data_IF_560861740813
#
_entry.id   IF_560861740813
#
_cell.length_a   1.000
_cell.length_b   1.000
_cell.length_c   1.000
_cell.angle_alpha   90.00
_cell.angle_beta   90.00
_cell.angle_gamma   90.00
#
_symmetry.space_group_name_H-M   'P 1'
#
loop_
_entity.id
_entity.type
_entity.pdbx_description
1 polymer ?
#
# COMPACT_ATOMS: atom_id res chain seq x y z
N UNK A 1 -3.46 23.72 -3.48
CA UNK A 1 -2.50 22.65 -3.72
C UNK A 1 -3.65 21.84 -3.58
N UNK A 2 -4.12 20.87 -4.87
CA UNK A 2 -5.25 19.88 -4.88
C UNK A 2 -5.14 18.38 -4.65
N UNK A 3 -5.95 17.90 -3.77
CA UNK A 3 -5.53 16.42 -3.98
C UNK A 3 -6.55 15.29 -4.27
N UNK A 4 -6.12 14.57 -5.02
CA UNK A 4 -6.93 13.52 -6.19
C UNK A 4 -6.59 12.09 -6.28
N UNK A 5 -7.12 11.29 -6.57
CA UNK A 5 -6.85 10.25 -6.74
C UNK A 5 -5.95 9.97 -8.29
N UNK A 6 -4.93 9.35 -7.94
CA UNK A 6 -3.91 9.39 -9.10
C UNK A 6 -4.26 8.20 -10.26
N UNK A 7 -4.58 8.74 -11.60
CA UNK A 7 -4.26 8.44 -12.92
C UNK A 7 -3.17 7.67 -13.25
N UNK A 8 -3.26 6.58 -14.64
CA UNK A 8 -2.22 6.15 -15.46
C UNK A 8 -1.16 7.23 -15.55
N UNK A 9 -1.84 8.26 -16.49
CA UNK A 9 -1.21 9.67 -16.57
C UNK A 9 -0.12 10.27 -15.92
N UNK A 10 -0.65 9.96 -14.53
CA UNK A 10 0.34 10.55 -13.25
C UNK A 10 1.25 10.15 -12.71
N UNK A 11 1.37 8.47 -13.26
CA UNK A 11 2.77 7.71 -12.66
C UNK A 11 4.18 8.20 -13.04
N UNK A 12 4.08 8.81 -13.84
CA UNK A 12 5.50 9.30 -14.70
C UNK A 12 5.92 10.33 -13.64
N UNK A 13 4.73 11.18 -12.97
CA UNK A 13 5.24 12.18 -12.28
C UNK A 13 5.38 11.69 -11.17
N UNK A 14 4.70 10.71 -10.77
CA UNK A 14 5.11 10.39 -9.29
C UNK A 14 6.48 9.58 -9.19
N UNK A 15 6.67 8.92 -10.03
CA UNK A 15 8.07 8.59 -10.24
C UNK A 15 9.45 9.34 -9.91
N UNK A 16 8.88 10.52 -11.12
CA UNK A 16 10.20 11.64 -10.81
C UNK A 16 9.49 12.24 -9.30
N UNK A 17 8.68 12.38 -8.64
CA UNK A 17 8.50 12.97 -6.89
C UNK A 17 9.50 11.90 -6.11
N UNK A 18 9.32 10.90 -6.52
CA UNK A 18 9.81 9.98 -5.80
C UNK A 18 11.54 9.80 -5.89
N UNK A 19 12.13 9.74 -6.75
CA UNK A 19 13.39 10.08 -7.32
C UNK A 19 13.79 11.09 -6.63
N UNK A 20 13.35 12.28 -6.70
CA UNK A 20 13.50 13.21 -5.92
C UNK A 20 13.64 13.70 -3.90
N UNK A 21 13.03 12.70 -3.45
CA UNK A 21 12.37 12.77 -2.50
C UNK A 21 13.28 11.72 -1.51
N UNK A 22 13.32 10.47 -2.29
CA UNK A 22 13.22 9.33 -1.50
C UNK A 22 14.49 8.29 -1.74
N UNK A 23 15.49 7.81 -1.04
CA UNK A 23 16.01 6.58 -1.33
C UNK A 23 16.14 5.12 -2.44
N UNK A 24 14.52 4.63 -1.36
CA UNK A 24 14.40 3.35 -1.94
C UNK A 24 13.12 3.87 -3.49
N UNK A 25 13.71 3.68 -4.82
CA UNK A 25 13.49 3.90 -6.16
C UNK A 25 12.41 2.56 -6.75
N UNK A 26 11.77 2.66 -7.60
CA UNK A 26 11.26 1.54 -8.24
C UNK A 26 11.28 1.54 -9.62
N UNK A 27 10.92 0.60 -10.25
CA UNK A 27 10.70 0.45 -11.93
C UNK A 27 9.74 0.84 -12.39
N UNK A 28 9.17 1.45 -13.64
CA UNK A 28 8.04 1.86 -13.79
C UNK A 28 6.62 0.65 -14.04
N UNK A 29 7.43 -0.41 -14.14
CA UNK A 29 6.46 -1.23 -13.91
C UNK A 29 5.59 -1.81 -12.70
N UNK A 30 6.66 -1.40 -11.71
CA UNK A 30 6.01 -1.41 -10.20
C UNK A 30 5.12 -0.59 -10.21
N UNK A 31 5.20 0.69 -10.71
CA UNK A 31 3.79 1.78 -10.56
C UNK A 31 2.39 1.38 -11.63
N UNK A 32 2.84 1.10 -12.21
CA UNK A 32 1.82 0.06 -12.93
C UNK A 32 0.63 -0.49 -12.95
N UNK A 33 1.93 -1.39 -11.79
CA UNK A 33 1.51 -2.86 -11.14
C UNK A 33 0.37 -2.27 -10.36
N UNK A 34 0.62 -1.06 -9.59
CA UNK A 34 -0.39 -0.34 -8.55
C UNK A 34 -1.38 0.17 -9.20
N UNK A 35 -1.40 1.06 -10.00
CA UNK A 35 -2.20 2.00 -10.45
C UNK A 35 -3.39 0.86 -11.53
N UNK A 36 -3.11 -0.52 -11.89
CA UNK A 36 -3.80 -1.62 -12.68
C UNK A 36 -4.43 -2.49 -11.82
N UNK A 37 -3.56 -2.40 -10.56
CA UNK A 37 -4.30 -3.57 -9.63
C UNK A 37 -5.51 -3.28 -8.75
N UNK A 38 -4.72 -1.73 -7.95
CA UNK A 38 -5.47 -1.13 -7.12
C UNK A 38 -5.45 0.70 -7.21
N UNK A 39 -6.41 0.79 -8.64
CA UNK A 39 -6.41 2.19 -9.04
C UNK A 39 -6.75 3.17 -7.95
N UNK A 40 -8.08 2.88 -7.21
CA UNK A 40 -8.59 3.51 -6.14
C UNK A 40 -7.76 4.15 -4.87
N UNK A 41 -6.39 3.33 -4.79
CA UNK A 41 -5.68 3.44 -3.40
C UNK A 41 -4.92 4.77 -3.46
N UNK A 42 -4.26 5.09 -4.74
CA UNK A 42 -3.01 6.17 -5.00
C UNK A 42 -3.67 6.98 -4.96
N UNK A 43 -3.12 8.35 -4.27
CA UNK A 43 -3.68 9.35 -4.27
C UNK A 43 -2.00 10.42 -4.34
N UNK A 44 -2.52 11.83 -5.30
CA UNK A 44 -1.51 12.87 -5.24
C UNK A 44 -1.98 14.48 -5.21
N UNK A 45 -0.85 14.73 -4.78
CA UNK A 45 -1.27 16.40 -4.32
C UNK A 45 -0.46 17.42 -5.63
N UNK A 46 -1.35 17.88 -6.12
CA UNK A 46 -0.81 18.77 -7.29
C UNK A 46 -0.41 20.56 -7.06
N UNK A 47 0.47 21.22 -7.46
CA UNK A 47 0.03 22.64 -7.42
C UNK A 47 -1.13 23.52 -8.14
N UNK A 48 -1.33 24.50 -8.33
CA UNK A 48 -2.43 25.46 -9.35
C UNK A 48 -1.40 25.29 -10.65
N UNK A 49 -0.50 24.44 -10.97
CA UNK A 49 -0.19 24.32 -12.56
C UNK A 49 -0.01 22.72 -12.66
N UNK A 50 -0.72 21.49 -12.13
CA UNK A 50 -0.58 20.65 -12.27
C UNK A 50 0.47 19.64 -12.05
N UNK A 51 1.59 20.26 -11.17
CA UNK A 51 2.67 19.73 -11.18
C UNK A 51 2.74 18.88 -9.81
N UNK A 52 2.64 17.63 -9.83
CA UNK A 52 3.01 16.53 -8.48
C UNK A 52 4.07 17.35 -7.14
N UNK A 53 3.57 17.81 -6.18
CA UNK A 53 4.63 18.04 -5.11
C UNK A 53 4.20 16.78 -3.85
N UNK A 54 3.23 16.07 -4.10
CA UNK A 54 3.57 14.58 -3.19
C UNK A 54 2.60 13.81 -4.14
N UNK A 55 2.80 12.49 -3.07
CA UNK A 55 1.96 11.32 -3.57
C UNK A 55 2.01 10.36 -2.16
N UNK A 56 0.86 9.35 -2.22
CA UNK A 56 0.82 8.43 -1.60
C UNK A 56 0.74 7.16 -2.96
N UNK A 57 1.56 5.86 -2.87
CA UNK A 57 1.49 5.07 -3.66
C UNK A 57 0.87 3.60 -2.53
N UNK A 58 -0.33 3.32 -3.26
CA UNK A 58 -0.59 1.93 -1.56
C UNK A 58 -0.94 1.08 -2.57
N UNK A 59 -1.60 0.00 -1.92
CA UNK A 59 -1.89 -1.28 -2.58
C UNK A 59 -2.35 -1.86 -1.38
N UNK A 60 -3.19 -3.36 -1.32
CA UNK A 60 -3.65 -4.04 -0.87
C UNK A 60 -2.55 -5.50 -0.73
N UNK A 61 -2.30 -5.57 0.32
CA UNK A 61 -1.63 -7.27 0.92
C UNK A 61 -2.72 -8.22 0.51
N UNK A 62 -2.02 -9.49 -0.29
CA UNK A 62 -2.39 -10.55 -1.38
C UNK A 62 -2.37 -11.78 -0.50
N UNK A 63 -2.03 -11.55 0.96
CA UNK A 63 -1.70 -13.01 1.72
C UNK A 63 -3.58 -13.50 2.23
N UNK A 64 -3.53 -14.62 1.53
CA UNK A 64 -5.26 -15.33 1.80
C UNK A 64 -5.07 -15.54 3.22
N UNK A 65 -4.18 -16.23 3.86
CA UNK A 65 -4.26 -16.09 5.24
C UNK A 65 -4.31 -14.86 6.59
N UNK A 66 -4.19 -14.30 5.69
CA UNK A 66 -4.25 -12.38 6.98
C UNK A 66 -5.23 -11.95 6.67
N UNK A 67 -5.85 -11.00 7.73
CA UNK A 67 -7.53 -10.34 7.22
C UNK A 67 -6.82 -9.08 6.50
N UNK A 68 -8.13 -8.97 5.48
CA UNK A 68 -7.80 -7.83 4.23
C UNK A 68 -7.20 -6.67 4.85
N UNK A 69 -5.94 -6.07 4.27
CA UNK A 69 -5.62 -4.46 4.57
C UNK A 69 -4.46 -4.32 3.72
N UNK A 70 -4.42 -3.19 3.75
CA UNK A 70 -4.04 -2.03 3.25
C UNK A 70 -2.22 -1.99 3.24
N UNK A 71 -1.22 -1.78 2.36
CA UNK A 71 -0.29 -1.13 2.80
C UNK A 71 0.63 -0.09 1.76
N UNK A 72 1.37 0.60 2.56
CA UNK A 72 1.97 1.79 2.38
C UNK A 72 2.88 1.70 1.61
N UNK A 73 2.76 1.41 0.16
CA UNK A 73 4.46 0.75 -0.90
C UNK A 73 5.24 2.35 -0.36
N UNK A 74 4.88 3.61 -0.75
CA UNK A 74 5.34 4.63 -0.92
C UNK A 74 4.79 6.07 -0.48
N UNK A 75 5.15 6.75 0.46
CA UNK A 75 4.77 8.22 0.47
C UNK A 75 5.62 9.43 0.39
N UNK A 76 5.96 10.29 -0.31
CA UNK A 76 6.58 11.32 -0.54
C UNK A 76 6.08 12.74 -0.55
N UNK A 77 6.87 13.96 -0.07
CA UNK A 77 5.78 15.22 0.17
C UNK A 77 7.23 16.34 -0.29
N UNK A 78 7.76 17.01 -1.30
CA UNK A 78 8.52 17.94 -2.04
C UNK A 78 9.10 18.70 -0.99
N UNK A 79 10.17 18.68 -0.59
CA UNK A 79 11.01 19.75 0.63
C UNK A 79 9.95 20.81 0.49
N UNK A 80 9.73 21.66 -0.15
CA UNK A 80 9.06 23.05 -0.76
C UNK A 80 7.66 22.61 -0.47
N UNK A 81 6.75 21.46 -0.39
CA UNK A 81 5.68 21.60 0.12
C UNK A 81 5.24 20.72 1.26
N UNK A 82 6.54 20.71 2.60
CA UNK A 82 6.12 20.15 3.73
C UNK A 82 5.93 21.13 4.91
N UNK A 83 5.22 20.62 5.86
CA UNK A 83 4.36 21.11 7.11
C UNK A 83 3.13 21.76 6.44
N UNK A 84 2.33 21.52 5.50
CA UNK A 84 1.64 21.44 4.65
C UNK A 84 0.03 20.89 4.98
N UNK A 85 0.52 19.99 5.98
CA UNK A 85 -0.42 19.01 6.18
C UNK A 85 -0.83 17.68 5.05
N UNK A 86 0.13 18.35 3.64
CA UNK A 86 -0.27 17.03 2.70
C UNK A 86 -0.33 15.73 2.57
N UNK A 87 1.11 14.71 3.10
CA UNK A 87 1.00 13.87 3.93
C UNK A 87 0.10 13.23 4.71
N UNK A 88 -0.60 14.25 5.42
CA UNK A 88 -1.89 13.17 6.65
C UNK A 88 -3.21 13.16 5.57
N UNK A 89 -3.38 14.49 5.23
CA UNK A 89 -4.30 14.45 3.59
C UNK A 89 -4.25 12.76 3.14
N UNK A 90 -3.03 12.95 2.17
CA UNK A 90 -3.02 11.62 1.05
C UNK A 90 -3.68 10.46 1.87
N UNK A 91 -2.91 10.31 3.01
CA UNK A 91 -3.19 8.58 4.18
C UNK A 91 -3.78 8.50 4.00
N UNK A 92 -5.02 9.93 4.63
CA UNK A 92 -6.43 9.87 4.90
C UNK A 92 -7.20 8.96 3.89
N UNK A 93 -7.32 9.97 2.81
CA UNK A 93 -7.92 9.55 1.26
C UNK A 93 -7.75 7.93 1.16
N UNK A 94 -6.43 7.66 1.22
CA UNK A 94 -5.74 6.17 0.98
C UNK A 94 -6.64 5.03 1.66
N UNK A 95 -6.56 5.24 3.20
CA UNK A 95 -7.28 4.49 3.99
C UNK A 95 -8.92 4.53 3.99
N UNK A 96 -9.47 5.60 3.48
CA UNK A 96 -10.80 5.62 3.37
C UNK A 96 -11.26 4.73 2.07
N UNK A 97 -10.10 4.66 1.27
CA UNK A 97 -10.10 4.31 -0.18
C UNK A 97 -10.18 3.05 0.05
N UNK A 98 -9.14 1.84 0.87
CA UNK A 98 -9.06 1.01 1.44
C UNK A 98 -9.95 0.16 1.62
N UNK A 99 -11.03 1.24 2.76
CA UNK A 99 -11.77 0.66 3.65
C UNK A 99 -13.30 0.34 2.49
N UNK A 100 -13.53 1.57 2.07
CA UNK A 100 -14.84 1.58 0.74
C UNK A 100 -14.33 0.46 -0.14
N UNK A 101 -13.32 0.15 -0.72
CA UNK A 101 -13.26 -0.84 -1.59
C UNK A 101 -13.02 -2.33 -1.78
N UNK A 102 -12.50 -2.01 -0.30
CA UNK A 102 -11.42 -3.89 -0.18
C UNK A 102 -11.87 -3.97 1.12
N UNK A 103 -13.05 -3.01 2.50
CA UNK A 103 -12.95 -3.40 3.73
C UNK A 103 -11.84 -3.71 4.89
N UNK A 104 -10.92 -3.18 4.36
CA UNK A 104 -9.17 -3.22 5.11
C UNK A 104 -9.37 -2.96 6.56
N UNK A 105 -9.01 -3.88 7.25
CA UNK A 105 -9.14 -3.85 8.77
C UNK A 105 -7.98 -2.71 9.29
N UNK A 106 -6.72 -3.38 8.58
CA UNK A 106 -5.53 -1.48 9.05
C UNK A 106 -4.95 -1.68 7.51
N UNK A 107 -3.81 -0.59 7.96
CA UNK A 107 -2.92 -0.41 6.84
C UNK A 107 -1.76 -0.51 7.61
N UNK A 108 -0.54 -1.29 6.67
CA UNK A 108 0.85 -1.04 7.22
C UNK A 108 1.83 0.06 6.88
N UNK A 109 2.97 0.12 6.89
CA UNK A 109 4.27 0.30 6.59
C UNK A 109 5.34 -0.22 6.84
N UNK A 110 6.50 0.21 6.28
CA UNK A 110 8.08 -0.03 6.67
C UNK A 110 8.10 1.52 7.20
N UNK A 111 9.55 1.88 8.17
CA UNK A 111 9.76 3.42 8.33
C UNK A 111 11.50 2.92 9.08
N UNK A 112 12.40 3.66 8.50
CA UNK A 112 14.07 3.60 8.69
C UNK A 112 13.65 4.31 10.11
N UNK A 113 14.61 3.36 11.01
CA UNK A 113 14.68 3.66 12.55
C UNK A 113 15.38 5.07 12.59
N UNK A 114 15.86 5.48 12.10
CA UNK A 114 16.20 6.56 11.80
C UNK A 114 15.50 8.17 11.28
N UNK A 115 14.80 7.56 10.64
CA UNK A 115 13.87 8.70 9.99
C UNK A 115 12.71 9.54 11.00
N UNK A 116 13.25 10.36 11.61
CA UNK A 116 12.53 10.95 12.90
C UNK A 116 11.16 11.56 12.36
N UNK A 117 11.31 12.80 11.50
CA UNK A 117 10.51 13.08 10.50
C UNK A 117 9.25 12.30 10.00
N UNK A 118 9.18 10.97 9.22
CA UNK A 118 8.41 10.17 9.21
C UNK A 118 8.00 9.45 10.78
N UNK A 119 8.70 9.15 11.29
CA UNK A 119 8.00 8.43 12.60
C UNK A 119 7.24 9.35 13.14
N UNK A 120 7.72 10.98 13.56
CA UNK A 120 6.60 11.47 13.78
C UNK A 120 5.51 11.61 13.22
N UNK A 121 5.71 11.95 11.68
CA UNK A 121 3.79 11.56 11.33
C UNK A 121 3.36 10.39 11.51
N UNK A 122 3.63 9.25 11.34
CA UNK A 122 3.34 8.17 11.50
C UNK A 122 2.61 7.94 13.04
N UNK A 123 3.52 8.02 13.96
CA UNK A 123 3.06 7.60 15.10
C UNK A 123 2.51 8.84 15.91
N UNK A 124 2.72 10.26 15.72
CA UNK A 124 2.11 11.00 16.31
C UNK A 124 1.07 11.92 15.87
N UNK A 125 0.50 11.95 14.32
CA UNK A 125 -0.53 12.80 13.55
C UNK A 125 -1.39 11.18 13.08
N UNK A 126 -0.81 10.16 12.67
CA UNK A 126 -1.59 9.23 11.93
C UNK A 126 -2.29 8.08 12.90
N UNK A 127 -1.26 8.23 14.22
CA UNK A 127 -1.60 6.99 15.14
C UNK A 127 -1.50 5.41 14.71
N UNK A 128 -0.20 5.63 13.88
CA UNK A 128 0.09 4.19 13.55
C UNK A 128 1.40 3.68 15.12
N UNK A 129 0.99 2.30 15.24
CA UNK A 129 1.80 1.85 16.50
C UNK A 129 2.80 1.16 15.26
N UNK A 130 4.07 1.08 16.58
CA UNK A 130 4.87 -0.34 15.97
C UNK A 130 4.33 -1.79 16.22
N UNK A 131 4.74 -2.67 15.35
CA UNK A 131 4.23 -3.91 15.36
C UNK A 131 5.58 -4.65 15.56
N UNK A 132 6.67 -4.41 15.08
CA UNK A 132 7.73 -5.44 14.58
C UNK A 132 8.96 -4.64 14.60
N UNK A 133 10.27 -5.12 14.61
CA UNK A 133 11.48 -4.60 14.26
C UNK A 133 12.14 -5.28 12.89
N UNK A 134 12.21 -5.07 11.88
CA UNK A 134 12.35 -6.36 10.89
C UNK A 134 13.99 -5.71 10.85
N UNK A 135 14.85 -6.72 11.35
CA UNK A 135 16.14 -6.22 11.38
C UNK A 135 17.08 -6.29 9.73
N UNK A 136 18.01 -5.33 9.37
CA UNK A 136 18.07 -5.77 8.03
C UNK A 136 17.80 -5.37 6.88
N UNK A 137 16.67 -4.97 6.97
CA UNK A 137 15.41 -4.77 5.78
C UNK A 137 15.92 -3.66 4.74
N UNK A 138 16.34 -3.11 4.80
CA UNK A 138 16.96 -1.79 4.21
C UNK A 138 17.95 -2.56 3.77
N UNK A 139 18.34 -2.45 2.22
CA UNK A 139 19.64 -2.64 1.44
C UNK A 139 20.88 -2.01 1.99
N UNK A 140 21.24 -1.08 2.76
CA UNK A 140 22.59 -0.53 3.59
C UNK A 140 22.52 -1.14 4.79
N UNK A 141 21.85 -2.22 5.10
CA UNK A 141 21.92 -2.86 6.71
C UNK A 141 20.64 -2.28 7.60
N UNK A 142 20.33 -0.96 7.58
CA UNK A 142 19.12 -0.69 8.37
C UNK A 142 17.72 -1.40 8.78
N UNK A 143 17.78 -1.71 10.25
CA UNK A 143 16.61 -1.70 9.98
C UNK A 143 15.18 -1.22 10.17
N UNK A 144 14.12 -2.09 10.33
CA UNK A 144 12.93 -1.05 9.66
C UNK A 144 11.99 -1.39 11.00
N UNK A 145 11.44 0.04 11.11
CA UNK A 145 9.91 -0.78 12.19
C UNK A 145 9.14 -1.03 10.91
N UNK A 146 8.09 -2.15 11.69
CA UNK A 146 6.90 -2.28 10.17
C UNK A 146 5.94 -1.63 11.69
N UNK A 147 4.52 -0.92 11.49
CA UNK A 147 4.26 -0.43 11.66
C UNK A 147 2.88 -0.56 11.41
N UNK A 148 1.51 -0.66 12.13
CA UNK A 148 0.29 -0.31 11.84
C UNK A 148 -0.72 0.41 12.52
N UNK A 149 -2.12 0.62 11.33
CA UNK A 149 -2.48 1.83 11.80
C UNK A 149 -3.94 1.06 11.98
N UNK A 150 -4.88 0.60 12.55
CA UNK A 150 -6.14 -0.44 12.91
C UNK A 150 -7.26 0.67 12.27
N UNK A 151 -7.90 0.31 11.44
CA UNK A 151 -9.01 1.05 10.30
C UNK A 151 -10.79 1.30 10.65
N UNK A 152 -10.74 0.22 11.99
CA UNK A 152 -11.79 0.08 12.60
C UNK A 152 -12.91 1.41 13.15
N UNK A 153 -12.06 2.05 13.99
CA UNK A 153 -13.11 3.27 14.10
C UNK A 153 -13.28 4.44 13.01
N UNK A 154 -12.56 4.35 11.93
CA UNK A 154 -12.55 4.99 10.42
C UNK A 154 -13.99 4.57 10.12
N UNK A 155 -13.55 3.02 10.03
CA UNK A 155 -14.90 2.31 9.18
C UNK A 155 -16.22 2.19 9.96
N UNK A 156 -16.53 2.58 11.07
CA UNK A 156 -17.52 2.87 11.90
C UNK A 156 -18.18 4.29 11.30
N UNK A 157 -17.17 5.00 11.25
CA UNK A 157 -17.31 6.56 11.22
C UNK A 157 -18.21 6.55 9.69
N UNK A 158 -17.47 5.98 8.78
CA UNK A 158 -17.75 6.17 7.36
C UNK A 158 -18.98 5.67 7.05
N UNK A 159 -19.58 4.41 7.97
CA UNK A 159 -21.19 3.46 7.92
C UNK A 159 -21.71 4.61 8.45
N UNK A 160 -21.60 5.48 9.86
CA UNK A 160 -22.52 5.73 10.34
C UNK A 160 -23.02 7.60 9.54
N UNK A 161 -21.85 8.06 8.83
CA UNK A 161 -22.59 9.21 7.67
C UNK A 161 -23.00 8.31 6.37
N UNK A 162 -23.98 7.05 6.47
CA UNK A 162 -24.22 7.01 5.13
C UNK A 162 -23.25 6.47 3.73
N UNK A 163 -22.38 6.45 4.03
CA UNK A 163 -21.61 5.93 2.92
C UNK A 163 -21.69 4.19 2.88
N UNK A 164 -22.72 3.54 2.18
CA UNK A 164 -22.93 2.33 1.93
C UNK A 164 -21.92 1.61 1.32
N UNK A 165 -20.84 0.65 1.58
CA UNK A 165 -20.32 0.00 1.65
C UNK A 165 -21.29 -1.00 -0.13
N UNK A 166 -20.11 -0.43 -1.19
CA UNK A 166 -21.05 -1.60 -2.49
C UNK A 166 -20.19 -2.72 -2.13
N UNK A 167 -21.46 -3.84 -1.75
CA UNK A 167 -20.84 -5.34 -2.02
C UNK A 167 -21.47 -6.20 -0.90
N UNK A 168 -23.29 -5.69 -0.45
CA UNK A 168 -23.66 -6.33 0.67
C UNK A 168 -25.22 -6.11 0.08
N UNK A 169 -25.67 -6.73 -1.09
CA UNK A 169 -26.65 -7.88 -1.57
C UNK A 169 -26.31 -8.62 -2.37
N UNK A 170 -26.60 -9.54 -1.42
CA UNK A 170 -26.49 -11.25 -1.93
C UNK A 170 -27.87 -12.08 -1.56
N UNK A 171 -28.96 -11.99 -1.89
CA UNK A 171 -29.76 -12.65 -1.58
C UNK A 171 -30.00 -13.92 -1.16
N UNK A 172 -30.44 -14.40 0.60
CA UNK A 172 -30.46 -15.68 0.55
C UNK A 172 -31.48 -16.35 -0.19
N UNK A 173 -30.88 -16.76 -0.99
CA UNK A 173 -32.33 -18.30 -1.39
C UNK A 173 -32.19 -19.30 -0.57
N UNK A 174 -33.70 -19.84 0.29
CA UNK A 174 -34.04 -20.89 0.48
C UNK A 174 -34.42 -21.46 -0.51
N UNK A 175 -33.87 -23.15 -0.46
CA UNK A 175 -34.55 -23.94 -1.63
C UNK A 175 -34.40 -25.01 -1.29
N UNK A 176 -35.82 -26.12 -0.93
CA UNK A 176 -36.17 -27.17 -0.01
C UNK A 176 -35.35 -28.63 -0.31
N UNK A 177 -35.48 -29.64 0.65
CA UNK A 177 -35.32 -30.47 0.80
C UNK A 177 -35.44 -31.99 -0.55
N UNK A 178 -34.67 -32.54 -1.12
CA UNK A 178 -34.27 -33.89 -1.54
C UNK A 178 -33.37 -34.73 -1.40
N UNK A 179 -33.80 -35.96 -1.44
CA UNK A 179 -32.80 -36.91 -0.78
C UNK A 179 -31.77 -37.63 -1.86
N UNK A 180 -30.37 -38.00 -1.83
CA UNK A 180 -30.04 -39.71 -1.63
C UNK A 180 -28.65 -39.70 -1.61
N UNK A 181 -28.48 -40.67 -0.75
CA UNK A 181 -26.94 -41.42 -0.70
C UNK A 181 -25.64 -41.95 -1.21
N UNK A 182 -24.72 -41.90 -0.79
CA UNK A 182 -23.66 -42.93 -0.51
C UNK A 182 -22.18 -42.63 -1.59
N UNK A 183 -20.91 -42.77 -1.57
CA UNK A 183 -20.46 -43.58 0.03
C UNK A 183 -18.87 -42.99 0.05
N UNK A 184 -18.33 -43.22 0.99
CA UNK A 184 -17.03 -44.21 1.80
C UNK A 184 -16.17 -43.02 0.92
N UNK A 185 -14.83 -42.59 2.05
CA UNK A 185 -12.98 -42.91 1.79
C UNK A 185 -12.49 -41.94 3.08
N UNK A 186 -11.30 -42.54 3.49
CA UNK A 186 -10.72 -42.27 4.91
C UNK A 186 -9.25 -41.50 4.23
N UNK A 187 -8.60 -41.38 5.60
CA UNK A 187 -7.36 -40.66 6.38
C UNK A 187 -6.44 -39.84 5.00
N UNK A 188 -5.99 -38.69 6.05
CA UNK A 188 -5.27 -38.54 6.97
C UNK A 188 -3.66 -38.05 6.44
N UNK A 189 -3.34 -36.91 7.11
CA UNK A 189 -1.96 -36.58 6.23
C UNK A 189 -1.80 -35.21 6.60
N UNK A 190 -0.53 -34.77 7.38
CA UNK A 190 -0.02 -33.25 7.94
C UNK A 190 1.10 -32.92 6.89
N UNK A 191 1.40 -31.33 7.28
CA UNK A 191 2.65 -30.44 6.74
C UNK A 191 2.83 -30.08 5.53
N UNK A 192 2.68 -28.74 5.78
CA UNK A 192 3.89 -27.94 5.18
C UNK A 192 4.64 -27.74 4.06
N UNK A 193 5.14 -26.45 3.78
CA UNK A 193 6.34 -26.10 2.95
C UNK A 193 5.68 -25.53 1.89
N UNK A 194 5.67 -24.15 1.27
CA UNK A 194 7.13 -22.96 1.53
C UNK A 194 6.48 -22.15 0.48
N UNK A 195 5.94 -20.76 1.42
CA UNK A 195 5.85 -19.86 0.28
C UNK A 195 6.89 -18.61 0.42
N UNK A 196 7.98 -18.72 -0.27
CA UNK A 196 9.01 -18.01 -0.15
C UNK A 196 9.72 -17.66 -1.45
N UNK A 197 9.12 -16.23 -2.37
CA UNK A 197 9.73 -15.33 -2.85
C UNK A 197 9.27 -14.29 -2.85
N UNK A 198 9.66 -13.50 -1.68
CA UNK A 198 9.99 -12.27 -2.16
C UNK A 198 10.55 -11.51 -3.19
N UNK A 199 10.30 -11.07 -4.60
CA UNK A 199 10.80 -10.62 -5.70
C UNK A 199 11.78 -9.46 -5.13
N UNK A 200 13.48 -10.07 -4.76
CA UNK A 200 14.44 -9.19 -5.07
C UNK A 200 14.31 -8.28 -6.07
N UNK A 201 14.59 -6.86 -5.92
CA UNK A 201 14.61 -5.79 -6.60
C UNK A 201 16.25 -6.50 -7.53
N UNK A 202 15.47 -6.32 -8.83
CA UNK A 202 16.60 -6.60 -10.08
C UNK A 202 17.17 -5.60 -10.49
N UNK A 203 18.36 -5.20 -10.46
CA UNK A 203 18.93 -4.17 -10.41
C UNK A 203 20.19 -4.63 -11.43
N UNK A 204 19.52 -4.14 -13.40
CA UNK A 204 20.44 -4.88 -14.57
C UNK A 204 21.44 -3.55 -14.32
N UNK A 205 22.82 -3.96 -14.13
CA UNK A 205 23.89 -3.12 -14.21
C UNK A 205 24.42 -3.19 -16.17
N UNK A 206 24.17 -1.79 -17.09
CA UNK A 206 24.10 -2.06 -18.37
C UNK A 206 26.02 -1.19 -17.88
N UNK A 207 26.56 -2.29 -18.36
CA UNK A 207 28.01 -1.57 -18.78
C UNK A 207 28.48 -1.46 -20.02
N UNK A 208 28.57 0.15 -19.85
CA UNK A 208 28.73 1.19 -20.96
C UNK A 208 30.32 0.74 -20.98
N UNK A 209 30.56 0.23 -22.20
CA UNK A 209 31.59 0.35 -22.73
C UNK A 209 31.90 0.96 -24.04
N UNK A 210 32.85 2.19 -23.44
CA UNK A 210 33.28 3.29 -24.33
C UNK A 210 34.87 3.16 -24.47
N UNK A 211 34.85 2.36 -25.74
CA UNK A 211 36.02 1.95 -26.64
C UNK A 211 36.60 3.33 -27.04
N UNK A 212 37.66 4.18 -26.73
CA UNK A 212 38.12 5.59 -27.06
C UNK A 212 38.40 5.14 -28.48
N UNK A 213 38.19 5.99 -29.44
CA UNK A 213 39.11 5.71 -30.61
C UNK A 213 40.69 6.92 -30.49
N UNK A 214 41.93 6.37 -30.23
CA UNK A 214 42.70 7.18 -31.06
C UNK A 214 44.12 6.58 -31.53
#
# INVERSE_FOLDING_TARGET
MNIRNARPEDLMNMQHCNLLCLPENYQMKYYFYHGLSWPQLSYIAEDENGKIVGYVLAKMEEDPDDVPHGHITSLAVKRSHRRLGLAQKLMDQASRAMIENFNAKYVSLHVRKSNRAALHLYSNTLKFQISEIEPKYYADGEDAYAMKRDLAHMADELRKHGVKALGQDAPTATTPTGDQEKEVGDSGGDSKELSEVSEATESTDVKDSSSDSQ
#
